data_IF_755094014082
#
_entry.id   IF_755094014082
#
_cell.length_a   1.000
_cell.length_b   1.000
_cell.length_c   1.000
_cell.angle_alpha   90.00
_cell.angle_beta   90.00
_cell.angle_gamma   90.00
#
_symmetry.space_group_name_H-M   'P 1'
#
loop_
_entity.id
_entity.type
_entity.pdbx_description
1 polymer ?
#
# COMPACT_ATOMS: atom_id res chain seq x y z
N UNK A 1 13.58 18.22 29.02
CA UNK A 1 14.03 17.25 28.27
C UNK A 1 13.84 17.36 27.21
N UNK A 2 14.92 16.74 26.50
CA UNK A 2 15.33 17.25 25.26
C UNK A 2 13.65 16.77 24.18
N UNK A 3 13.65 17.69 23.30
CA UNK A 3 12.78 17.66 22.19
C UNK A 3 13.24 16.65 21.08
N UNK A 4 12.28 16.14 20.04
CA UNK A 4 12.57 15.31 18.88
C UNK A 4 12.80 14.03 18.89
N UNK A 5 12.73 12.92 20.81
CA UNK A 5 12.63 11.84 20.50
C UNK A 5 11.21 10.73 20.31
N UNK A 6 12.05 9.75 19.08
CA UNK A 6 10.89 8.91 18.85
C UNK A 6 11.24 7.54 19.59
N UNK A 7 10.39 6.55 19.19
CA UNK A 7 10.62 4.79 19.03
C UNK A 7 9.71 4.52 17.97
N UNK A 8 10.51 3.44 17.55
CA UNK A 8 10.19 2.65 16.36
C UNK A 8 10.25 1.24 16.36
N UNK A 9 9.75 0.90 15.32
CA UNK A 9 9.70 -0.48 15.12
C UNK A 9 9.55 -1.26 13.77
N UNK A 10 10.67 -1.96 12.93
CA UNK A 10 10.67 -2.62 12.13
C UNK A 10 9.80 -3.61 12.18
N UNK A 11 8.94 -3.92 11.03
CA UNK A 11 7.81 -4.84 11.33
C UNK A 11 8.21 -6.56 10.94
N UNK A 12 9.33 -5.95 9.91
CA UNK A 12 9.82 -7.30 9.10
C UNK A 12 8.78 -8.10 8.00
N UNK A 13 7.66 -6.61 7.32
CA UNK A 13 6.82 -7.01 6.45
C UNK A 13 7.05 -6.14 5.56
N UNK A 14 7.48 -6.98 3.96
CA UNK A 14 7.92 -6.27 3.13
C UNK A 14 6.54 -5.55 2.20
N UNK A 15 7.22 -4.41 1.79
CA UNK A 15 6.22 -3.39 1.10
C UNK A 15 5.92 -3.86 -0.08
N UNK A 16 4.35 -4.12 -0.46
CA UNK A 16 3.75 -4.68 -1.45
C UNK A 16 2.85 -3.42 -2.50
N UNK A 17 3.63 -3.48 -3.89
CA UNK A 17 3.23 -2.67 -4.86
C UNK A 17 1.62 -2.75 -4.97
N UNK A 18 0.74 -1.53 -5.34
CA UNK A 18 -0.57 -1.09 -5.17
C UNK A 18 -1.43 -1.74 -4.21
N UNK A 19 -0.76 -1.14 -2.72
CA UNK A 19 -1.87 -1.54 -1.39
C UNK A 19 -2.01 -0.28 -0.70
N UNK A 20 -2.66 0.05 -0.28
CA UNK A 20 -3.41 0.75 0.91
C UNK A 20 -2.75 0.26 2.04
N UNK A 21 -1.64 1.00 2.71
CA UNK A 21 -1.49 0.81 4.66
C UNK A 21 -2.16 2.12 5.36
N UNK A 22 -2.80 1.36 6.09
CA UNK A 22 -3.32 2.32 7.21
C UNK A 22 -2.73 1.74 8.51
N UNK A 23 -2.20 2.93 9.12
CA UNK A 23 -1.17 3.39 10.87
C UNK A 23 -2.70 4.23 10.81
N UNK A 24 -2.97 3.39 12.22
CA UNK A 24 -3.77 4.00 13.57
C UNK A 24 -3.33 4.07 14.78
N UNK A 25 -3.43 5.39 15.37
CA UNK A 25 -2.81 5.55 16.86
C UNK A 25 -3.66 5.99 17.52
N UNK A 26 -3.77 6.31 19.12
CA UNK A 26 -3.99 6.59 20.11
C UNK A 26 -3.21 7.51 20.40
N UNK A 27 -3.51 8.98 20.48
CA UNK A 27 -2.37 9.73 21.53
C UNK A 27 -3.27 10.42 22.59
N UNK A 28 -1.87 10.70 23.88
CA UNK A 28 -2.59 10.37 24.95
C UNK A 28 -2.10 12.31 25.29
N UNK A 29 -2.98 13.08 26.30
CA UNK A 29 -3.14 14.20 26.62
C UNK A 29 -2.55 13.28 28.04
N UNK A 30 -1.85 13.81 28.88
CA UNK A 30 -1.59 13.79 30.33
C UNK A 30 -2.03 14.80 31.29
N UNK A 31 -1.68 15.97 31.22
CA UNK A 31 -2.00 17.14 31.46
C UNK A 31 -1.27 18.47 31.29
N UNK A 32 -1.71 19.84 31.43
CA UNK A 32 -0.85 20.49 30.96
C UNK A 32 0.32 21.56 31.38
N UNK A 33 1.15 19.76 32.12
CA UNK A 33 2.87 20.43 32.58
C UNK A 33 3.25 19.04 31.50
N UNK A 34 2.35 18.14 31.00
CA UNK A 34 3.42 17.18 30.06
C UNK A 34 2.83 17.02 28.61
N UNK A 35 1.47 17.61 28.31
CA UNK A 35 1.09 17.57 27.16
C UNK A 35 0.59 19.00 26.70
N UNK A 36 1.47 19.96 26.34
CA UNK A 36 1.01 21.74 26.23
C UNK A 36 0.30 21.99 25.06
N UNK A 37 -0.45 22.73 25.02
CA UNK A 37 -1.12 23.41 23.22
C UNK A 37 0.48 23.03 22.38
N UNK A 38 0.25 22.52 21.21
CA UNK A 38 1.59 22.40 20.57
C UNK A 38 2.28 21.24 20.80
N UNK A 39 1.72 20.12 21.49
CA UNK A 39 1.92 18.88 21.45
C UNK A 39 1.80 17.94 20.52
N UNK A 40 3.02 17.99 19.84
CA UNK A 40 2.74 17.52 18.13
C UNK A 40 3.15 16.20 18.00
N UNK A 41 2.27 14.68 18.48
CA UNK A 41 2.51 13.84 18.65
C UNK A 41 2.42 12.62 16.98
N UNK A 42 3.82 12.55 16.74
CA UNK A 42 4.13 12.57 15.16
C UNK A 42 4.09 10.71 15.35
N UNK A 43 3.39 10.99 14.16
CA UNK A 43 3.20 9.25 13.70
C UNK A 43 3.75 9.40 12.38
N UNK A 44 4.80 8.19 11.51
CA UNK A 44 5.08 7.82 10.55
C UNK A 44 5.57 6.23 9.91
N UNK A 45 4.88 6.18 8.90
CA UNK A 45 5.33 4.99 8.25
C UNK A 45 6.62 5.15 7.62
N UNK A 46 7.84 4.06 7.41
CA UNK A 46 9.11 4.59 6.77
C UNK A 46 9.18 2.99 6.09
N UNK A 47 10.06 3.01 4.60
CA UNK A 47 10.47 1.87 4.10
C UNK A 47 11.71 1.30 4.57
N UNK A 48 12.53 1.84 5.51
CA UNK A 48 13.98 1.08 6.22
C UNK A 48 14.33 1.93 7.74
N UNK A 49 14.81 1.00 8.38
CA UNK A 49 15.03 1.58 9.85
C UNK A 49 16.79 2.02 9.52
N UNK A 50 17.37 1.78 8.21
CA UNK A 50 18.74 2.09 8.25
C UNK A 50 19.11 3.68 8.94
N UNK A 51 18.36 4.34 8.70
CA UNK A 51 18.80 5.96 8.87
C UNK A 51 18.10 5.58 10.80
N UNK A 52 17.86 5.01 11.22
CA UNK A 52 16.76 5.30 12.54
C UNK A 52 18.12 5.37 13.11
N UNK A 53 18.77 6.34 14.08
CA UNK A 53 19.80 6.51 15.50
C UNK A 53 21.15 5.29 14.28
N UNK A 54 21.92 5.53 13.32
CA UNK A 54 23.01 4.83 12.89
C UNK A 54 23.72 5.73 13.92
N UNK A 55 25.15 4.59 14.65
CA UNK A 55 26.20 5.52 15.30
C UNK A 55 26.22 6.13 16.36
N UNK A 56 25.08 6.08 17.33
CA UNK A 56 24.67 6.39 18.29
C UNK A 56 24.49 7.87 18.42
N UNK A 57 24.10 8.53 17.03
CA UNK A 57 23.16 10.02 17.01
C UNK A 57 21.86 9.48 17.04
N UNK A 58 21.11 9.71 17.57
CA UNK A 58 19.50 9.71 17.56
C UNK A 58 19.65 10.83 16.77
N UNK A 59 18.95 10.91 15.52
CA UNK A 59 18.48 11.95 14.96
C UNK A 59 17.27 12.21 15.56
N UNK A 60 16.73 13.63 15.15
CA UNK A 60 15.02 14.24 15.94
C UNK A 60 14.41 13.36 15.59
N UNK A 61 13.01 13.16 15.59
CA UNK A 61 11.78 13.20 14.66
C UNK A 61 11.65 14.36 13.65
N UNK A 62 12.37 15.69 14.08
CA UNK A 62 12.06 16.56 12.58
C UNK A 62 13.17 15.80 11.64
N UNK A 63 14.34 15.92 12.46
CA UNK A 63 15.64 15.28 11.15
C UNK A 63 14.88 13.92 10.42
N UNK A 64 14.28 13.30 11.13
CA UNK A 64 13.89 11.89 10.41
C UNK A 64 12.63 12.28 8.73
N UNK A 65 11.93 13.14 9.35
CA UNK A 65 10.86 13.64 8.26
C UNK A 65 11.14 13.90 7.83
N UNK A 66 12.56 14.38 7.42
CA UNK A 66 13.29 15.27 6.53
C UNK A 66 13.85 13.93 5.01
N UNK A 67 14.22 12.25 5.89
CA UNK A 67 14.45 11.17 5.01
C UNK A 67 13.81 10.61 3.95
N UNK A 68 14.64 10.31 3.15
CA UNK A 68 13.84 9.52 1.68
C UNK A 68 12.89 8.60 1.84
N UNK A 69 13.35 7.62 3.13
CA UNK A 69 12.92 6.60 3.60
C UNK A 69 11.33 6.79 4.10
N UNK A 70 10.96 7.80 4.16
CA UNK A 70 9.72 8.46 4.89
C UNK A 70 8.53 7.87 3.99
N UNK A 71 7.61 7.22 4.01
CA UNK A 71 6.62 6.93 3.09
C UNK A 71 5.10 7.96 3.43
N UNK A 72 5.08 7.96 4.32
CA UNK A 72 3.57 9.01 5.09
C UNK A 72 3.94 9.44 6.14
N UNK A 73 3.69 10.51 6.95
CA UNK A 73 3.68 10.99 8.18
C UNK A 73 2.38 11.69 8.43
N UNK A 74 2.00 11.34 9.65
CA UNK A 74 0.79 12.54 10.49
C UNK A 74 1.49 13.26 12.13
N UNK A 75 0.52 14.13 11.99
CA UNK A 75 0.65 14.84 13.60
C UNK A 75 -0.43 15.17 13.81
N UNK A 76 -0.80 15.06 15.20
CA UNK A 76 -2.01 15.18 15.88
C UNK A 76 -1.72 16.32 17.31
N UNK A 77 -1.94 17.11 17.95
CA UNK A 77 -1.84 18.30 18.81
C UNK A 77 -2.96 17.75 20.24
N UNK A 78 -1.93 17.06 20.69
CA UNK A 78 -1.93 16.33 22.10
C UNK A 78 -2.72 17.51 23.00
N UNK A 79 -2.24 18.65 23.22
CA UNK A 79 -3.04 18.99 24.41
C UNK A 79 -4.07 20.50 23.48
N UNK A 80 -4.29 20.41 22.74
CA UNK A 80 -5.59 21.16 22.02
C UNK A 80 -6.75 19.56 21.73
N UNK A 81 -6.57 18.43 21.11
CA UNK A 81 -7.47 17.65 20.31
C UNK A 81 -7.61 16.41 21.57
N UNK A 82 -7.24 16.71 22.43
CA UNK A 82 -7.35 15.13 23.25
C UNK A 82 -7.93 15.66 24.64
N UNK A 83 -8.86 15.50 25.51
CA UNK A 83 -9.64 15.94 26.70
C UNK A 83 -8.17 15.41 27.69
N UNK A 84 -7.45 15.87 28.74
CA UNK A 84 -6.68 15.94 29.51
C UNK A 84 -7.35 14.67 30.39
N UNK A 85 -6.14 13.76 30.60
CA UNK A 85 -6.09 12.79 31.04
C UNK A 85 -6.87 11.52 30.78
N UNK A 86 -6.69 11.37 29.39
CA UNK A 86 -7.34 10.51 28.39
C UNK A 86 -6.18 10.33 27.24
N UNK A 87 -7.05 9.09 26.16
CA UNK A 87 -6.57 9.00 24.97
C UNK A 87 -7.80 9.43 24.18
N UNK A 88 -7.25 9.87 22.63
CA UNK A 88 -8.27 9.50 21.96
C UNK A 88 -7.55 9.27 20.75
N UNK A 89 -8.05 8.76 19.05
CA UNK A 89 -7.83 8.19 18.21
C UNK A 89 -7.78 9.83 17.14
N UNK A 90 -6.31 9.46 16.98
CA UNK A 90 -5.75 10.33 15.90
C UNK A 90 -6.42 9.68 14.58
N UNK A 91 -6.78 11.15 13.45
CA UNK A 91 -6.55 11.05 12.40
C UNK A 91 -5.88 9.91 11.37
N UNK A 92 -6.23 8.58 10.88
CA UNK A 92 -5.48 7.77 10.61
C UNK A 92 -4.56 8.00 9.01
N UNK A 93 -3.66 7.91 9.60
CA UNK A 93 -2.56 7.78 8.49
C UNK A 93 -2.41 6.90 7.02
N UNK A 94 -3.07 7.37 6.11
CA UNK A 94 -3.20 6.08 4.74
C UNK A 94 -1.83 6.80 3.75
N UNK A 95 -1.53 5.21 3.32
CA UNK A 95 -0.19 5.84 2.63
C UNK A 95 -0.96 4.65 1.15
N UNK A 96 -0.98 4.52 -0.20
CA UNK A 96 -0.63 3.78 -0.88
C UNK A 96 0.20 3.53 -2.19
N UNK A 97 0.81 2.30 -1.85
CA UNK A 97 1.72 2.09 -2.79
C UNK A 97 1.63 1.70 -4.43
N UNK A 98 2.02 2.52 -5.49
CA UNK A 98 1.95 2.04 -6.54
C UNK A 98 3.04 1.02 -7.01
N UNK A 99 2.66 0.53 -8.20
CA UNK A 99 3.46 -0.80 -9.45
C UNK A 99 4.81 -0.62 -8.84
N UNK A 100 5.32 0.46 -8.52
CA UNK A 100 7.00 -0.15 -8.22
C UNK A 100 7.11 0.50 -6.20
N UNK A 101 7.56 -0.22 -5.95
CA UNK A 101 8.27 0.41 -4.39
C UNK A 101 9.55 0.03 -4.01
N UNK A 102 9.46 1.09 -2.91
CA UNK A 102 11.30 1.05 -2.38
C UNK A 102 11.72 -0.32 -1.82
N UNK A 103 12.88 -0.66 -2.00
CA UNK A 103 13.80 -2.11 -1.31
C UNK A 103 13.08 -1.73 0.47
N UNK A 104 12.98 -2.17 1.01
CA UNK A 104 13.03 -2.66 2.55
C UNK A 104 11.72 -2.94 3.05
N UNK A 105 11.56 -3.06 4.50
CA UNK A 105 10.14 -2.93 5.11
C UNK A 105 9.57 -2.35 6.38
N UNK A 106 8.00 -2.46 6.26
CA UNK A 106 7.27 -1.57 6.88
C UNK A 106 7.92 -1.12 8.20
N UNK A 107 8.43 0.33 8.31
CA UNK A 107 8.44 0.68 9.84
C UNK A 107 7.95 1.45 10.39
N UNK A 108 7.49 1.22 11.60
CA UNK A 108 6.48 2.33 12.38
C UNK A 108 7.13 3.29 13.36
N UNK A 109 7.40 4.45 13.06
CA UNK A 109 7.79 5.45 14.10
C UNK A 109 6.44 6.37 14.97
N UNK A 110 7.08 6.56 16.35
CA UNK A 110 6.44 7.52 16.85
C UNK A 110 7.19 8.41 17.67
N UNK A 111 7.32 9.67 17.26
CA UNK A 111 7.89 10.50 17.30
C UNK A 111 7.19 11.88 18.46
N UNK A 112 7.95 12.41 18.78
CA UNK A 112 7.35 13.84 19.57
C UNK A 112 8.37 14.92 18.83
N UNK A 113 7.10 16.14 18.88
CA UNK A 113 7.84 17.18 17.59
C UNK A 113 7.42 18.18 18.52
N UNK A 114 6.85 17.81 19.73
CA UNK A 114 6.72 19.12 20.77
C UNK A 114 7.62 20.19 21.39
N UNK A 115 7.16 21.61 21.55
CA UNK A 115 8.18 22.52 21.81
C UNK A 115 8.48 22.17 23.33
N UNK A 116 7.72 21.72 24.15
CA UNK A 116 7.49 20.97 25.51
C UNK A 116 6.49 19.82 25.78
N UNK A 117 7.13 19.40 27.00
CA UNK A 117 6.60 18.37 27.57
C UNK A 117 6.65 16.98 26.82
N UNK A 118 6.33 15.82 26.56
CA UNK A 118 5.88 14.37 25.99
C UNK A 118 4.83 13.75 25.20
N UNK A 119 5.22 13.46 24.18
CA UNK A 119 3.84 12.63 23.37
C UNK A 119 3.89 11.35 24.01
N UNK A 120 2.20 10.61 24.21
CA UNK A 120 1.65 9.65 24.66
C UNK A 120 0.90 8.98 23.40
N UNK A 121 1.37 7.42 23.57
CA UNK A 121 0.77 6.90 22.29
C UNK A 121 0.54 5.51 22.66
N UNK A 122 -0.64 5.09 21.58
CA UNK A 122 -1.37 3.77 22.45
C UNK A 122 -2.24 3.23 21.44
N UNK A 123 -2.38 1.66 21.14
CA UNK A 123 -3.32 0.96 20.46
C UNK A 123 -2.91 1.19 19.55
N UNK A 124 -1.60 1.20 19.04
CA UNK A 124 -0.64 1.62 17.23
C UNK A 124 -1.28 0.23 16.79
N UNK A 125 -1.77 0.72 15.35
CA UNK A 125 -2.08 -0.62 14.75
C UNK A 125 -2.02 -0.29 13.25
N UNK A 126 -1.04 -1.46 12.71
CA UNK A 126 -0.84 -1.24 11.05
C UNK A 126 -1.89 -2.39 10.19
N UNK A 127 -2.36 -2.06 9.62
CA UNK A 127 -3.42 -2.90 8.41
C UNK A 127 -3.16 -2.47 7.05
N UNK A 128 -3.62 -3.48 6.53
CA UNK A 128 -3.78 -3.45 5.28
C UNK A 128 -5.13 -3.21 5.00
N UNK A 129 -5.48 -2.15 3.66
CA UNK A 129 -6.96 -1.27 3.82
C UNK A 129 -7.09 -1.64 2.33
N UNK A 130 -8.52 -1.87 1.77
CA UNK A 130 -9.31 -1.90 0.15
C UNK A 130 -8.50 -3.50 -0.05
N UNK A 131 -9.11 -3.57 -1.07
CA UNK A 131 -8.82 -5.54 -1.84
C UNK A 131 -7.27 -5.54 -1.45
N UNK A 132 -6.90 -6.51 -0.71
CA UNK A 132 -5.67 -7.00 -0.53
C UNK A 132 -5.20 -8.32 -1.97
N UNK A 133 -6.43 -8.36 -2.50
CA UNK A 133 -5.83 -8.73 -4.27
C UNK A 133 -5.65 -8.26 -5.07
N UNK A 134 -4.15 -8.39 -5.14
CA UNK A 134 -3.37 -7.37 -6.04
C UNK A 134 -3.21 -8.66 -7.48
N UNK A 135 -3.97 -9.66 -7.42
CA UNK A 135 -3.70 -10.99 -8.38
C UNK A 135 -4.60 -9.89 -9.52
N UNK A 136 -3.54 -10.04 -10.92
CA UNK A 136 -4.39 -9.59 -11.83
C UNK A 136 -5.79 -10.10 -12.27
N UNK A 137 -6.54 -9.35 -12.43
CA UNK A 137 -8.05 -10.01 -12.65
C UNK A 137 -8.94 -9.63 -13.66
N UNK A 138 -10.07 -10.30 -13.92
CA UNK A 138 -11.00 -9.87 -15.10
C UNK A 138 -12.73 -8.87 -14.44
N UNK A 139 -12.66 -7.62 -14.62
CA UNK A 139 -13.73 -7.33 -14.89
C UNK A 139 -14.58 -7.08 -15.64
N UNK A 140 -16.20 -6.97 -15.50
CA UNK A 140 -16.81 -6.47 -17.08
C UNK A 140 -17.11 -7.06 -18.22
N UNK A 141 -16.58 -8.46 -17.69
CA UNK A 141 -16.65 -9.19 -18.91
C UNK A 141 -18.16 -9.84 -19.90
N UNK A 142 -17.32 -9.28 -21.00
CA UNK A 142 -19.02 -9.34 -22.42
C UNK A 142 -18.60 -10.31 -23.12
N UNK A 143 -19.45 -10.77 -23.68
CA UNK A 143 -19.24 -12.11 -25.36
C UNK A 143 -20.04 -11.60 -26.17
N UNK A 144 -19.52 -11.15 -27.68
CA UNK A 144 -20.03 -10.89 -29.16
C UNK A 144 -19.30 -11.73 -29.51
N UNK A 145 -20.23 -12.97 -28.90
CA UNK A 145 -20.52 -14.39 -30.03
C UNK A 145 -20.96 -14.25 -31.12
N UNK A 146 -21.66 -13.34 -32.34
CA UNK A 146 -21.95 -13.32 -33.18
C UNK A 146 -20.66 -12.28 -34.16
N UNK A 147 -19.97 -11.58 -32.94
CA UNK A 147 -18.76 -10.83 -33.71
C UNK A 147 -17.71 -11.48 -34.00
N UNK A 148 -17.39 -12.08 -32.65
CA UNK A 148 -16.37 -13.19 -32.37
C UNK A 148 -15.50 -12.74 -31.51
N UNK A 149 -16.41 -11.87 -30.28
CA UNK A 149 -15.05 -10.96 -29.28
C UNK A 149 -15.38 -11.11 -27.57
N UNK A 150 -14.13 -11.34 -27.32
CA UNK A 150 -14.47 -11.51 -25.88
C UNK A 150 -14.08 -9.71 -25.16
N UNK A 151 -14.62 -9.06 -24.31
CA UNK A 151 -14.20 -8.03 -24.38
C UNK A 151 -14.40 -7.66 -22.62
N UNK A 152 -13.56 -6.86 -22.29
CA UNK A 152 -13.18 -6.84 -20.55
C UNK A 152 -12.38 -6.01 -19.62
N UNK A 153 -12.57 -5.45 -18.37
CA UNK A 153 -11.60 -4.43 -18.07
C UNK A 153 -10.41 -5.90 -17.31
N UNK A 154 -9.26 -5.64 -17.48
CA UNK A 154 -8.13 -6.19 -16.94
C UNK A 154 -8.23 -5.13 -15.48
N UNK A 155 -7.87 -5.71 -14.31
CA UNK A 155 -7.73 -4.87 -13.02
C UNK A 155 -6.64 -5.76 -12.58
N UNK A 156 -5.77 -4.89 -11.58
CA UNK A 156 -4.51 -5.05 -10.95
C UNK A 156 -2.99 -5.18 -11.46
N UNK A 157 -3.31 -4.55 -12.68
CA UNK A 157 -2.20 -4.59 -13.56
C UNK A 157 -0.48 -3.59 -13.19
N UNK A 158 0.51 -4.13 -13.12
CA UNK A 158 1.52 -3.71 -13.30
C UNK A 158 2.05 -3.32 -14.18
N UNK A 159 2.54 -1.35 -14.27
CA UNK A 159 2.23 -0.82 -15.55
C UNK A 159 3.97 -1.19 -16.08
N UNK A 160 4.01 -1.33 -17.40
CA UNK A 160 5.56 -1.98 -18.38
C UNK A 160 5.45 -3.47 -18.24
N UNK A 161 4.61 -4.04 -17.67
CA UNK A 161 4.30 -6.07 -17.25
C UNK A 161 3.72 -6.40 -18.76
N UNK A 162 4.30 -7.23 -19.63
CA UNK A 162 3.48 -8.08 -20.47
C UNK A 162 2.63 -9.24 -19.50
N UNK A 163 1.08 -9.28 -20.13
CA UNK A 163 0.50 -9.60 -19.93
C UNK A 163 -0.30 -10.78 -20.81
N UNK A 164 -1.40 -11.58 -20.99
CA UNK A 164 -1.47 -12.54 -22.19
C UNK A 164 -2.88 -13.01 -21.28
N UNK A 165 -3.64 -13.42 -22.25
CA UNK A 165 -5.17 -14.36 -22.20
C UNK A 165 -5.01 -15.64 -22.11
N UNK A 166 -5.47 -16.76 -21.09
CA UNK A 166 -5.41 -17.74 -20.87
C UNK A 166 -6.56 -18.52 -20.96
N UNK A 167 -7.06 -19.31 -22.09
CA UNK A 167 -8.10 -19.67 -21.75
C UNK A 167 -8.16 -21.25 -21.94
N UNK A 168 -9.09 -21.72 -21.17
CA UNK A 168 -9.31 -23.62 -21.34
C UNK A 168 -11.21 -24.21 -21.01
N UNK A 169 -10.85 -25.34 -21.15
CA UNK A 169 -12.36 -26.28 -21.13
C UNK A 169 -12.65 -26.54 -20.02
N UNK A 170 -11.45 -26.36 -19.10
CA UNK A 170 -11.67 -26.45 -17.89
C UNK A 170 -11.12 -25.97 -16.64
N UNK A 171 -10.77 -25.49 -15.58
CA UNK A 171 -9.98 -25.36 -14.41
C UNK A 171 -8.16 -25.56 -14.10
N UNK A 172 -7.98 -26.64 -15.20
CA UNK A 172 -6.65 -27.05 -14.81
C UNK A 172 -5.57 -27.67 -16.03
N UNK A 173 -6.36 -27.20 -17.27
CA UNK A 173 -5.75 -27.33 -18.76
C UNK A 173 -5.66 -25.58 -19.44
N UNK A 174 -5.57 -24.68 -18.76
CA UNK A 174 -5.13 -23.22 -19.76
C UNK A 174 -4.05 -23.22 -20.49
N UNK A 175 -4.90 -22.58 -21.96
CA UNK A 175 -3.53 -22.57 -22.87
C UNK A 175 -3.49 -21.30 -23.25
N UNK A 176 -2.82 -20.62 -23.58
CA UNK A 176 -2.43 -18.88 -24.10
C UNK A 176 -3.32 -18.57 -25.44
N UNK A 177 -3.92 -17.86 -25.18
CA UNK A 177 -4.53 -17.23 -26.79
C UNK A 177 -3.47 -16.46 -27.21
N UNK A 178 -3.33 -16.89 -28.81
CA UNK A 178 -2.29 -16.18 -29.63
C UNK A 178 -2.64 -14.59 -30.18
N UNK A 179 -1.56 -14.11 -29.69
CA UNK A 179 -2.06 -12.56 -30.41
C UNK A 179 -2.54 -11.60 -28.96
N UNK A 180 -2.62 -12.52 -27.88
CA UNK A 180 -3.61 -11.75 -26.90
C UNK A 180 -2.04 -11.12 -26.10
N UNK A 181 -1.20 -11.28 -26.22
CA UNK A 181 0.09 -10.16 -25.62
C UNK A 181 -0.31 -8.76 -25.42
N UNK A 182 -0.20 -8.27 -24.64
CA UNK A 182 -0.35 -6.81 -24.14
C UNK A 182 0.60 -6.56 -23.13
N UNK A 183 1.21 -5.59 -22.81
CA UNK A 183 2.19 -4.48 -22.13
C UNK A 183 1.40 -3.69 -21.66
N UNK A 184 0.95 -3.38 -20.29
CA UNK A 184 0.00 -3.01 -19.21
C UNK A 184 0.48 -1.38 -19.30
N UNK A 185 -0.30 -0.30 -19.68
CA UNK A 185 0.02 1.00 -20.11
C UNK A 185 -0.52 1.85 -18.21
N UNK A 186 -1.64 0.61 -17.99
CA UNK A 186 -2.47 1.33 -16.47
C UNK A 186 -2.67 0.29 -15.45
N UNK A 187 -2.74 0.67 -14.24
CA UNK A 187 -3.36 -0.56 -13.94
C UNK A 187 -4.49 -1.62 -14.14
N UNK A 188 -5.31 -0.30 -14.79
CA UNK A 188 -6.76 -1.16 -15.27
C UNK A 188 -6.47 -0.79 -16.99
N UNK A 189 -6.78 -2.14 -17.74
CA UNK A 189 -6.68 -2.26 -19.07
C UNK A 189 -7.89 -2.75 -20.01
N UNK A 190 -8.76 -2.17 -20.90
CA UNK A 190 -9.42 -2.17 -21.71
C UNK A 190 -9.07 -3.69 -22.72
N UNK A 191 -9.70 -4.29 -22.42
CA UNK A 191 -9.29 -5.67 -23.39
C UNK A 191 -10.43 -6.09 -24.20
N UNK A 192 -9.75 -6.20 -25.73
CA UNK A 192 -10.58 -6.83 -26.20
C UNK A 192 -10.23 -7.79 -27.39
N UNK A 193 -10.42 -8.92 -27.36
CA UNK A 193 -9.58 -10.10 -27.92
C UNK A 193 -10.96 -11.30 -29.06
N UNK A 194 -10.51 -11.18 -30.30
CA UNK A 194 -10.63 -12.00 -31.13
C UNK A 194 -10.59 -13.19 -31.14
N UNK A 195 -11.82 -14.17 -30.33
CA UNK A 195 -12.08 -15.44 -30.29
C UNK A 195 -13.38 -16.35 -31.69
N UNK A 196 -12.47 -17.25 -32.27
CA UNK A 196 -13.84 -18.04 -33.24
C UNK A 196 -13.83 -19.13 -32.03
N UNK A 197 -15.45 -19.20 -32.14
CA UNK A 197 -16.03 -19.88 -30.89
C UNK A 197 -16.40 -20.94 -31.37
N UNK A 198 -16.26 -21.50 -33.04
CA UNK A 198 -16.39 -22.57 -33.52
C UNK A 198 -15.55 -23.63 -33.45
N UNK A 199 -14.53 -22.79 -33.43
CA UNK A 199 -13.07 -23.70 -33.32
C UNK A 199 -12.55 -24.15 -32.02
N UNK A 200 -13.01 -22.95 -30.50
CA UNK A 200 -12.65 -23.00 -29.20
C UNK A 200 -13.80 -22.49 -28.78
N UNK A 201 -14.50 -23.49 -28.09
CA UNK A 201 -15.61 -23.63 -26.88
C UNK A 201 -15.15 -23.62 -25.97
N UNK A 202 -14.63 -22.87 -25.32
CA UNK A 202 -13.47 -22.10 -24.52
C UNK A 202 -14.59 -21.53 -23.47
N UNK A 203 -14.60 -22.49 -22.13
CA UNK A 203 -15.46 -22.15 -20.51
C UNK A 203 -14.90 -21.11 -19.79
N UNK A 204 -13.59 -21.29 -19.89
CA UNK A 204 -13.12 -20.21 -18.80
C UNK A 204 -11.79 -19.39 -19.59
N UNK A 205 -11.26 -18.49 -19.38
CA UNK A 205 -10.99 -17.21 -19.52
C UNK A 205 -10.02 -16.43 -18.46
N UNK A 206 -8.57 -16.26 -18.10
CA UNK A 206 -8.15 -15.30 -17.25
C UNK A 206 -6.92 -14.83 -17.89
N UNK A 207 -6.42 -13.73 -17.12
CA UNK A 207 -5.41 -13.14 -17.50
C UNK A 207 -4.24 -13.31 -16.94
N UNK A 208 -3.12 -13.44 -17.53
CA UNK A 208 -1.63 -14.25 -17.15
C UNK A 208 -0.45 -13.75 -17.07
N UNK A 209 0.24 -13.27 -16.21
CA UNK A 209 1.46 -12.20 -16.74
C UNK A 209 2.28 -13.29 -17.01
N UNK A 210 3.20 -12.10 -18.20
CA UNK A 210 4.31 -12.70 -19.38
C UNK A 210 3.72 -13.09 -20.60
N UNK A 211 4.81 -13.32 -21.11
CA UNK A 211 4.61 -13.82 -23.04
C UNK A 211 3.82 -15.31 -23.01
N UNK A 212 2.89 -15.07 -24.11
CA UNK A 212 2.33 -16.79 -24.65
C UNK A 212 3.58 -17.83 -24.87
N UNK A 213 3.39 -18.93 -23.74
CA UNK A 213 4.54 -19.56 -24.15
C UNK A 213 4.66 -20.38 -25.44
N UNK A 214 5.77 -20.86 -25.81
CA UNK A 214 5.37 -21.48 -27.30
C UNK A 214 5.58 -22.51 -27.31
N UNK A 215 4.26 -22.88 -28.01
CA UNK A 215 3.48 -24.52 -28.43
C UNK A 215 4.55 -25.63 -28.36
#
# INVERSE_FOLDING_TARGET
MATGYYIWQDTGVSILPNTTYRLSVSVGNRNAGYSVIGNESTYVILSTDENLGVDGNLFTTFEVLEDSSVLAAGSWDAGTNVPEGTFAAAPPLEFQTEGVVPEGTLVVLLGDNSPSGRSHFDNVRLEIVGPTDTTPRIENLSFDIKNGFIDFDAANLIPGRTYHIASADNLSTFVGLFDSEFEASGVNEEVSVEIDFESQPKSFVRIVEGAVPPR
#
